data_IF_567076773134
#
_entry.id   IF_567076773134
#
_cell.length_a   1.000
_cell.length_b   1.000
_cell.length_c   1.000
_cell.angle_alpha   90.00
_cell.angle_beta   90.00
_cell.angle_gamma   90.00
#
_symmetry.space_group_name_H-M   'P 1'
#
loop_
_entity.id
_entity.type
_entity.pdbx_description
1 polymer ?
#
# COMPACT_ATOMS: atom_id res chain seq x y z
N UNK A 1 -19.59 -7.87 -25.52
CA UNK A 1 -18.71 -9.24 -26.00
C UNK A 1 -17.42 -7.68 -26.62
N UNK A 2 -16.30 -7.97 -26.03
CA UNK A 2 -15.57 -8.57 -24.86
C UNK A 2 -14.53 -9.06 -25.73
N UNK A 3 -13.33 -8.35 -25.91
CA UNK A 3 -11.94 -9.10 -26.65
C UNK A 3 -11.09 -8.43 -25.91
N UNK A 4 -10.64 -9.43 -25.12
CA UNK A 4 -8.98 -9.51 -24.49
C UNK A 4 -8.00 -8.53 -24.38
N UNK A 5 -7.28 -8.14 -23.73
CA UNK A 5 -6.00 -7.20 -23.00
C UNK A 5 -5.08 -7.58 -24.48
N UNK A 6 -4.43 -6.53 -24.72
CA UNK A 6 -3.27 -6.68 -25.36
C UNK A 6 -1.58 -7.17 -24.37
N UNK A 7 -1.43 -7.64 -25.37
CA UNK A 7 -0.12 -8.47 -24.84
C UNK A 7 0.84 -7.75 -24.49
N UNK A 8 1.17 -7.25 -23.73
CA UNK A 8 2.69 -6.81 -23.19
C UNK A 8 3.73 -7.87 -23.26
N UNK A 9 4.22 -7.40 -24.62
CA UNK A 9 5.59 -8.32 -24.95
C UNK A 9 6.61 -7.65 -23.67
N UNK A 10 6.98 -8.65 -23.16
CA UNK A 10 8.00 -8.87 -22.06
C UNK A 10 9.79 -8.67 -23.03
N UNK A 11 10.00 -7.57 -23.34
CA UNK A 11 11.33 -7.77 -24.22
C UNK A 11 12.59 -7.99 -23.21
N UNK A 12 13.28 -8.72 -23.67
CA UNK A 12 14.39 -9.28 -22.50
C UNK A 12 15.94 -8.24 -22.81
N UNK A 13 15.78 -6.98 -22.41
CA UNK A 13 16.75 -6.37 -23.06
C UNK A 13 16.97 -5.05 -22.96
N UNK A 14 16.30 -4.83 -21.43
CA UNK A 14 16.67 -3.82 -20.80
C UNK A 14 17.62 -3.85 -19.95
N UNK A 15 18.43 -2.77 -19.72
CA UNK A 15 19.71 -3.25 -18.44
C UNK A 15 19.45 -2.97 -17.21
N UNK A 16 19.01 -4.72 -16.70
CA UNK A 16 19.15 -5.28 -15.42
C UNK A 16 20.12 -4.71 -14.64
N UNK A 17 20.00 -3.97 -13.81
CA UNK A 17 20.56 -3.30 -12.30
C UNK A 17 20.77 -4.77 -11.96
N UNK A 18 21.64 -5.61 -11.94
CA UNK A 18 22.33 -6.97 -11.18
C UNK A 18 23.44 -6.25 -9.82
N UNK A 19 22.20 -6.12 -8.93
CA UNK A 19 23.66 -5.95 -7.65
C UNK A 19 24.60 -7.06 -7.83
N UNK A 20 25.80 -6.42 -8.07
CA UNK A 20 26.85 -6.91 -8.27
C UNK A 20 27.37 -8.03 -6.36
N UNK A 21 26.94 -9.10 -6.61
CA UNK A 21 27.29 -10.15 -5.44
C UNK A 21 27.26 -11.34 -6.08
N UNK A 22 29.14 -11.25 -7.25
CA UNK A 22 29.44 -12.39 -8.11
C UNK A 22 30.15 -13.24 -6.88
N UNK A 23 30.03 -13.26 -5.73
CA UNK A 23 30.93 -14.68 -4.96
C UNK A 23 30.01 -15.53 -4.45
N UNK A 24 28.70 -15.03 -4.02
CA UNK A 24 27.73 -16.42 -3.52
C UNK A 24 26.79 -17.25 -4.55
N UNK A 25 26.87 -16.70 -5.52
CA UNK A 25 25.44 -17.75 -6.06
C UNK A 25 26.45 -19.03 -6.81
N UNK A 26 27.35 -19.19 -6.88
CA UNK A 26 28.34 -20.35 -7.38
C UNK A 26 27.81 -21.63 -6.51
N UNK A 27 27.91 -21.55 -5.41
CA UNK A 27 28.14 -22.57 -4.47
C UNK A 27 26.25 -23.07 -3.93
N UNK A 28 25.18 -22.07 -4.69
CA UNK A 28 23.72 -22.49 -4.79
C UNK A 28 23.14 -23.25 -5.42
N UNK A 29 22.40 -24.29 -4.61
CA UNK A 29 21.44 -25.55 -5.56
C UNK A 29 20.45 -25.05 -6.44
N UNK A 30 20.15 -25.52 -7.64
CA UNK A 30 19.34 -25.05 -8.70
C UNK A 30 17.91 -24.29 -7.82
N UNK A 31 17.88 -24.98 -7.21
CA UNK A 31 16.21 -24.56 -6.46
C UNK A 31 16.39 -22.99 -5.80
N UNK A 32 17.50 -22.70 -5.25
CA UNK A 32 18.19 -21.44 -4.71
C UNK A 32 18.57 -20.49 -5.77
N UNK A 33 19.00 -21.09 -6.78
CA UNK A 33 18.97 -20.60 -8.16
C UNK A 33 17.62 -19.76 -8.54
N UNK A 34 16.91 -20.73 -8.64
CA UNK A 34 15.25 -20.31 -9.45
C UNK A 34 14.44 -20.09 -8.47
N UNK A 35 15.06 -19.29 -7.45
CA UNK A 35 13.80 -19.07 -6.18
C UNK A 35 14.84 -17.66 -5.98
N UNK A 36 16.23 -17.29 -6.01
CA UNK A 36 16.86 -15.60 -6.30
C UNK A 36 16.15 -15.24 -7.70
N UNK A 37 16.01 -16.31 -9.31
CA UNK A 37 15.51 -15.36 -10.34
C UNK A 37 14.70 -15.11 -9.54
N UNK A 38 13.37 -15.50 -9.63
CA UNK A 38 11.91 -15.17 -9.33
C UNK A 38 12.05 -13.78 -8.47
N UNK A 39 12.63 -13.94 -6.90
CA UNK A 39 12.71 -12.64 -6.23
C UNK A 39 13.24 -11.43 -6.87
N UNK A 40 14.61 -11.54 -7.65
CA UNK A 40 14.80 -10.27 -8.45
C UNK A 40 13.98 -9.77 -9.38
N UNK A 41 13.17 -10.74 -10.37
CA UNK A 41 12.20 -10.30 -11.26
C UNK A 41 11.05 -9.70 -10.31
N UNK A 42 10.63 -10.10 -8.78
CA UNK A 42 9.86 -9.80 -8.17
C UNK A 42 10.10 -8.30 -7.91
N UNK A 43 11.57 -8.12 -7.65
CA UNK A 43 12.07 -6.77 -6.87
C UNK A 43 12.34 -5.61 -8.22
N UNK A 44 12.26 -6.26 -9.19
CA UNK A 44 12.26 -5.50 -10.66
C UNK A 44 10.86 -5.06 -11.32
N UNK A 45 9.64 -5.95 -10.83
CA UNK A 45 8.45 -5.27 -11.04
C UNK A 45 8.18 -4.29 -9.80
N UNK A 46 8.26 -4.47 -8.81
CA UNK A 46 8.15 -3.66 -7.78
C UNK A 46 8.77 -1.76 -8.30
N UNK A 47 10.41 -2.20 -8.22
CA UNK A 47 10.96 -1.20 -8.56
C UNK A 47 10.36 -0.10 -9.60
N UNK A 48 9.34 -0.89 -10.90
CA UNK A 48 9.56 0.11 -12.27
C UNK A 48 8.22 0.53 -12.02
N UNK A 49 6.98 -0.02 -11.01
CA UNK A 49 6.02 0.54 -10.36
C UNK A 49 5.77 1.58 -9.92
N UNK A 50 7.36 2.17 -8.60
CA UNK A 50 7.41 2.90 -7.52
C UNK A 50 7.48 4.45 -8.10
N UNK A 51 7.20 5.70 -7.77
CA UNK A 51 7.40 7.13 -8.20
C UNK A 51 8.97 7.17 -7.23
N UNK A 52 9.29 8.03 -7.82
CA UNK A 52 10.92 8.35 -7.90
C UNK A 52 11.16 8.90 -6.51
N UNK A 53 10.12 9.19 -5.44
CA UNK A 53 10.33 9.92 -4.63
C UNK A 53 10.21 8.89 -3.61
N UNK A 54 9.58 7.33 -3.91
CA UNK A 54 9.62 6.04 -2.84
C UNK A 54 10.78 5.28 -3.26
N UNK A 55 11.62 5.54 -4.41
CA UNK A 55 12.50 4.69 -4.74
C UNK A 55 13.99 5.37 -3.83
N UNK A 56 13.79 6.47 -3.22
CA UNK A 56 15.24 6.87 -3.00
C UNK A 56 14.86 6.80 -0.87
N UNK A 57 13.84 5.99 -0.41
CA UNK A 57 13.13 5.87 1.12
C UNK A 57 13.29 4.36 0.60
N UNK A 58 13.30 3.49 -0.67
CA UNK A 58 13.37 2.14 -0.31
C UNK A 58 14.46 1.60 -0.48
N UNK A 59 15.67 2.22 -1.24
CA UNK A 59 17.05 2.02 -1.07
C UNK A 59 17.95 1.24 0.00
N UNK A 60 17.15 1.68 1.50
CA UNK A 60 17.37 0.90 2.39
C UNK A 60 17.34 -0.31 2.55
N UNK A 61 16.13 -1.08 2.07
CA UNK A 61 15.71 -1.92 2.62
C UNK A 61 16.50 -3.50 1.98
N UNK A 62 16.79 -4.72 2.70
CA UNK A 62 17.23 -5.65 1.69
C UNK A 62 16.03 -6.75 1.63
N UNK A 63 14.91 -7.01 2.14
CA UNK A 63 13.83 -8.28 1.79
C UNK A 63 12.69 -7.51 1.08
N UNK A 64 11.96 -8.17 -0.04
CA UNK A 64 10.83 -7.70 -0.73
C UNK A 64 9.59 -7.85 0.00
N UNK A 65 9.95 -8.40 1.37
CA UNK A 65 8.57 -8.20 2.71
C UNK A 65 9.39 -6.67 2.60
N UNK A 66 9.83 -5.84 3.41
CA UNK A 66 10.08 -5.01 3.65
C UNK A 66 9.87 -3.76 2.94
N UNK A 67 9.71 -3.91 1.46
CA UNK A 67 9.60 -2.94 0.31
C UNK A 67 7.94 -3.09 0.65
N UNK A 68 7.62 -4.46 0.53
CA UNK A 68 5.92 -4.61 0.52
C UNK A 68 5.08 -3.99 1.39
N UNK A 69 5.63 -3.92 2.73
CA UNK A 69 5.19 -3.53 3.59
C UNK A 69 5.08 -2.00 4.31
N UNK A 70 6.46 -1.11 3.96
CA UNK A 70 6.73 0.21 3.57
C UNK A 70 5.51 0.97 2.79
N UNK A 71 5.37 -0.34 1.26
CA UNK A 71 4.45 0.59 0.03
C UNK A 71 3.17 0.37 0.80
N UNK A 72 2.78 -0.65 1.34
CA UNK A 72 1.39 -0.59 2.37
C UNK A 72 1.31 0.15 3.00
N UNK A 73 2.02 0.71 4.01
CA UNK A 73 2.41 1.74 5.11
C UNK A 73 1.89 3.56 4.05
N UNK A 74 2.77 3.81 2.63
CA UNK A 74 2.21 4.69 2.26
C UNK A 74 1.45 5.03 1.39
N UNK A 75 0.89 3.75 0.80
CA UNK A 75 -0.17 4.02 -0.19
C UNK A 75 -1.69 3.62 1.21
N UNK A 76 -1.87 2.82 2.05
CA UNK A 76 -2.97 2.72 2.09
C UNK A 76 -2.79 2.82 4.00
N UNK A 77 -1.60 3.53 4.52
CA UNK A 77 -1.31 4.18 5.59
C UNK A 77 -0.90 2.83 6.70
N UNK A 78 -0.60 2.64 7.87
CA UNK A 78 -0.23 2.23 8.82
C UNK A 78 -1.70 1.07 9.03
N UNK A 79 -2.00 0.25 9.46
CA UNK A 79 -3.06 -0.44 10.01
C UNK A 79 -3.52 -0.07 11.19
N UNK A 80 -4.51 1.40 11.15
CA UNK A 80 -4.75 1.71 12.19
C UNK A 80 -5.49 0.52 13.41
N UNK A 81 -5.00 0.30 14.61
CA UNK A 81 -5.86 -0.50 15.14
C UNK A 81 -7.24 -0.32 15.41
N UNK A 82 -8.09 -1.09 15.78
CA UNK A 82 -9.44 -0.73 15.84
C UNK A 82 -9.47 0.63 17.01
N UNK A 83 -9.06 0.50 17.98
CA UNK A 83 -8.86 1.22 19.10
C UNK A 83 -8.14 2.81 18.30
N UNK A 84 -7.14 3.34 17.68
CA UNK A 84 -6.72 4.12 17.03
C UNK A 84 -7.88 4.31 16.12
N UNK A 85 -8.29 3.81 15.17
CA UNK A 85 -9.70 4.06 14.33
C UNK A 85 -11.12 5.00 15.21
N UNK A 86 -11.76 4.15 16.65
CA UNK A 86 -12.72 4.49 17.34
C UNK A 86 -11.65 5.67 17.91
N UNK A 87 -10.38 6.36 18.04
CA UNK A 87 -10.12 7.73 18.88
C UNK A 87 -10.41 8.66 17.56
N UNK A 88 -10.01 8.39 16.47
CA UNK A 88 -9.96 9.54 15.27
C UNK A 88 -11.46 9.49 15.48
N UNK A 89 -12.28 8.92 15.01
CA UNK A 89 -13.80 8.96 15.18
C UNK A 89 -14.51 9.65 15.58
N UNK A 90 -13.97 9.09 17.27
CA UNK A 90 -14.69 10.20 18.38
C UNK A 90 -13.85 11.56 18.24
N UNK A 91 -13.19 12.02 18.02
CA UNK A 91 -12.64 13.68 17.95
C UNK A 91 -12.86 14.07 16.37
N UNK A 92 -13.46 13.71 15.43
CA UNK A 92 -14.09 14.13 14.53
C UNK A 92 -15.61 14.30 14.84
N UNK A 93 -15.86 13.10 16.02
CA UNK A 93 -17.26 13.29 16.35
C UNK A 93 -17.48 14.93 17.60
N UNK A 94 -16.63 14.86 18.15
CA UNK A 94 -16.54 16.18 19.10
C UNK A 94 -16.43 17.69 18.16
N UNK A 95 -15.71 17.84 17.23
CA UNK A 95 -15.66 18.40 15.94
C UNK A 95 -16.74 18.43 14.95
N UNK A 96 -17.61 17.85 15.09
CA UNK A 96 -18.79 17.34 13.57
C UNK A 96 -19.59 18.81 14.09
N UNK A 97 -19.54 19.43 13.09
CA UNK A 97 -20.79 20.95 13.07
C UNK A 97 -21.08 21.00 11.61
N UNK A 98 -21.83 21.66 11.16
CA UNK A 98 -21.96 22.50 10.08
C UNK A 98 -20.99 23.48 9.67
N UNK A 99 -20.37 23.50 8.98
CA UNK A 99 -19.13 24.00 8.08
C UNK A 99 -19.80 25.42 7.51
N UNK A 100 -19.21 26.60 7.60
CA UNK A 100 -19.42 27.95 7.58
C UNK A 100 -19.94 27.99 5.53
N UNK A 101 -21.24 27.98 5.31
CA UNK A 101 -21.55 27.99 4.00
C UNK A 101 -21.85 26.67 3.52
N UNK A 102 -21.64 25.21 4.38
CA UNK A 102 -21.90 23.93 3.80
C UNK A 102 -23.48 24.05 3.63
N UNK A 103 -23.87 23.69 2.29
CA UNK A 103 -25.35 23.14 2.48
C UNK A 103 -25.93 22.47 3.39
N UNK A 104 -27.56 22.33 3.35
CA UNK A 104 -27.61 20.54 4.20
C UNK A 104 -27.45 19.41 3.35
N UNK A 105 -27.47 19.43 2.16
CA UNK A 105 -27.32 18.22 1.45
C UNK A 105 -25.82 17.62 1.50
N UNK A 106 -24.81 18.67 1.77
CA UNK A 106 -23.17 18.69 2.20
C UNK A 106 -23.08 17.99 3.44
N UNK A 107 -23.74 18.62 4.44
CA UNK A 107 -23.47 17.98 5.62
C UNK A 107 -23.97 16.61 5.90
N UNK A 108 -25.40 16.42 5.24
CA UNK A 108 -25.99 15.23 5.07
C UNK A 108 -25.30 13.92 4.65
N UNK A 109 -24.87 14.69 3.60
CA UNK A 109 -23.59 13.50 2.88
C UNK A 109 -22.64 13.01 3.75
N UNK A 110 -21.92 14.05 4.33
CA UNK A 110 -20.96 13.95 5.65
C UNK A 110 -21.43 13.09 6.54
N UNK A 111 -22.19 13.47 6.94
CA UNK A 111 -22.94 12.59 8.42
C UNK A 111 -23.25 11.30 7.90
N UNK A 112 -23.87 11.07 6.76
CA UNK A 112 -24.05 9.46 6.40
C UNK A 112 -22.93 8.95 6.24
N UNK A 113 -21.75 9.68 5.81
CA UNK A 113 -20.52 9.10 5.93
C UNK A 113 -19.78 8.33 6.77
N UNK A 114 -20.25 9.35 7.59
CA UNK A 114 -19.41 9.30 9.14
C UNK A 114 -19.90 8.11 9.46
N UNK A 115 -21.37 7.96 10.00
CA UNK A 115 -22.21 7.14 10.46
C UNK A 115 -21.97 6.02 10.05
N UNK A 116 -21.52 6.20 8.59
CA UNK A 116 -21.08 4.33 7.46
C UNK A 116 -19.50 3.65 8.47
N UNK A 117 -18.99 4.71 8.61
CA UNK A 117 -17.19 4.33 8.93
C UNK A 117 -17.21 3.89 10.46
N UNK A 118 -18.57 4.25 11.36
CA UNK A 118 -18.58 4.24 12.32
C UNK A 118 -18.73 2.64 12.54
N UNK A 119 -20.01 2.48 11.68
CA UNK A 119 -20.52 1.10 11.72
C UNK A 119 -19.55 0.19 10.86
N UNK A 120 -18.97 0.17 10.00
CA UNK A 120 -17.65 -0.49 9.67
C UNK A 120 -16.75 -1.27 10.69
N UNK A 121 -16.32 -0.13 11.17
CA UNK A 121 -15.44 -0.79 12.65
C UNK A 121 -16.60 -1.56 13.46
N UNK A 122 -17.18 -1.51 13.88
CA UNK A 122 -18.08 -1.82 14.30
C UNK A 122 -18.15 -0.82 16.25
N UNK A 123 -18.07 0.36 16.14
CA UNK A 123 -17.77 1.09 16.99
C UNK A 123 -19.21 0.82 17.78
N UNK A 124 -18.97 1.08 19.29
CA UNK A 124 -20.18 0.81 19.96
C UNK A 124 -20.17 2.04 21.01
N UNK A 125 -20.94 3.80 20.28
CA UNK A 125 -21.04 4.57 20.95
C UNK A 125 -21.70 4.47 22.59
N UNK A 126 -20.68 3.95 23.64
CA UNK A 126 -21.79 4.09 24.91
C UNK A 126 -22.22 5.14 25.41
N UNK A 127 -23.46 5.15 25.92
CA UNK A 127 -23.83 6.50 26.50
C UNK A 127 -22.92 7.35 27.50
N UNK A 128 -22.30 8.34 27.90
CA UNK A 128 -21.23 8.85 29.13
C UNK A 128 -22.94 9.64 29.99
#
# INVERSE_FOLDING_TARGET
>A
MGRCRDEIAFGTDGPYLVPEQDRVVSDLSQREKDRLIVDIRATNILLQVLPRDIYELINHNTDAKDIWDNMKMLLEGSELTKDDHESQLYDEFKQFGQHKGENIHDYYVRFTKFINDMRHIKMTMTKI
#
